data_IF_420502404234
#
_entry.id   IF_420502404234
#
_cell.length_a   1.000
_cell.length_b   1.000
_cell.length_c   1.000
_cell.angle_alpha   90.00
_cell.angle_beta   90.00
_cell.angle_gamma   90.00
#
_symmetry.space_group_name_H-M   'P 1'
#
loop_
_entity.id
_entity.type
_entity.pdbx_description
1 polymer ?
#
# COMPACT_ATOMS: atom_id res chain seq x y z
N UNK A 1 -21.79 13.89 -32.15
CA UNK A 1 -22.05 14.23 -30.88
C UNK A 1 -21.97 15.93 -30.54
N UNK A 2 -23.05 16.68 -29.99
CA UNK A 2 -22.38 17.70 -29.92
C UNK A 2 -22.93 18.03 -28.18
N UNK A 3 -22.20 18.00 -27.46
CA UNK A 3 -22.54 17.99 -25.66
C UNK A 3 -23.18 19.36 -25.44
N UNK A 4 -24.19 20.04 -24.95
CA UNK A 4 -24.69 20.77 -24.40
C UNK A 4 -24.08 21.10 -23.04
N UNK A 5 -24.67 22.52 -22.50
CA UNK A 5 -24.29 22.62 -20.81
C UNK A 5 -25.02 22.13 -20.09
N UNK A 6 -25.75 21.13 -20.50
CA UNK A 6 -26.55 20.09 -19.08
C UNK A 6 -25.42 18.85 -19.43
N UNK A 7 -25.10 18.31 -20.39
CA UNK A 7 -24.44 17.09 -20.42
C UNK A 7 -22.75 17.70 -19.53
N UNK A 8 -22.41 18.47 -19.69
CA UNK A 8 -21.44 19.03 -19.02
C UNK A 8 -21.19 19.38 -17.10
N UNK A 9 -22.80 20.32 -17.32
CA UNK A 9 -22.79 20.06 -15.08
C UNK A 9 -23.06 18.73 -15.04
N UNK A 10 -23.91 17.89 -15.76
CA UNK A 10 -24.31 16.69 -15.52
C UNK A 10 -22.95 15.84 -15.26
N UNK A 11 -21.88 15.58 -15.90
CA UNK A 11 -20.67 15.28 -16.02
C UNK A 11 -20.09 15.45 -14.10
N UNK A 12 -19.87 16.86 -14.24
CA UNK A 12 -18.95 17.77 -13.18
C UNK A 12 -20.24 17.27 -11.93
N UNK A 13 -21.56 17.22 -11.95
CA UNK A 13 -22.17 16.92 -10.48
C UNK A 13 -21.50 15.40 -10.38
N UNK A 14 -21.63 14.14 -11.22
CA UNK A 14 -21.48 12.75 -11.26
C UNK A 14 -20.09 13.00 -10.91
N UNK A 15 -18.72 13.31 -11.34
CA UNK A 15 -17.27 13.67 -10.85
C UNK A 15 -17.78 14.09 -9.63
N UNK A 16 -17.87 15.31 -9.26
CA UNK A 16 -17.64 15.52 -7.81
C UNK A 16 -18.67 14.78 -6.95
N UNK A 17 -19.50 14.39 -6.63
CA UNK A 17 -20.18 13.48 -6.21
C UNK A 17 -19.42 11.94 -5.86
N UNK A 18 -18.79 11.84 -7.34
CA UNK A 18 -17.92 10.36 -6.76
C UNK A 18 -16.35 10.62 -6.04
N UNK A 19 -15.90 11.92 -6.32
CA UNK A 19 -15.12 12.69 -5.75
C UNK A 19 -15.14 12.37 -3.86
N UNK A 20 -16.58 13.41 -3.65
CA UNK A 20 -16.88 13.25 -2.59
C UNK A 20 -16.80 11.53 -1.50
N UNK A 21 -17.68 10.72 -2.35
CA UNK A 21 -18.12 9.20 -2.01
C UNK A 21 -16.46 9.44 -1.67
N UNK A 22 -15.38 9.02 -2.58
CA UNK A 22 -14.32 8.37 -2.45
C UNK A 22 -13.51 8.66 -1.13
N UNK A 23 -13.67 10.23 -0.69
CA UNK A 23 -13.04 10.88 0.28
C UNK A 23 -13.51 10.76 1.91
N UNK A 24 -15.32 10.35 1.27
CA UNK A 24 -15.57 9.87 2.66
C UNK A 24 -15.70 8.64 3.11
N UNK A 25 -15.27 7.32 1.92
CA UNK A 25 -14.91 6.39 2.52
C UNK A 25 -13.60 6.29 2.65
N UNK A 26 -12.26 6.81 2.27
CA UNK A 26 -10.90 6.97 2.73
C UNK A 26 -10.84 6.95 3.89
N UNK A 27 -11.82 6.75 4.85
CA UNK A 27 -11.52 7.49 6.36
C UNK A 27 -12.58 5.84 6.93
N UNK A 28 -13.28 5.09 6.03
CA UNK A 28 -14.25 4.40 6.31
C UNK A 28 -13.87 2.87 6.10
N UNK A 29 -13.03 2.42 4.79
CA UNK A 29 -12.83 1.17 4.54
C UNK A 29 -11.44 1.19 3.56
N UNK A 30 -10.66 0.11 4.06
CA UNK A 30 -10.96 -0.68 4.92
C UNK A 30 -10.23 0.00 6.32
N UNK A 31 -11.01 -0.10 7.05
CA UNK A 31 -10.53 0.12 8.48
C UNK A 31 -9.62 -0.86 9.14
N UNK A 32 -8.59 -0.98 9.00
CA UNK A 32 -7.80 -1.87 9.02
C UNK A 32 -6.47 -2.16 8.80
N UNK A 33 -5.61 -2.84 8.98
CA UNK A 33 -4.47 -3.39 7.76
C UNK A 33 -4.99 -4.22 6.90
N UNK A 34 -5.00 -3.92 5.64
CA UNK A 34 -5.25 -5.19 4.64
C UNK A 34 -3.96 -6.42 4.87
N UNK A 35 -4.82 -7.67 4.30
CA UNK A 35 -3.35 -8.31 4.28
C UNK A 35 -2.16 -8.41 4.12
N UNK A 36 -1.93 -7.44 2.77
CA UNK A 36 -0.28 -7.44 2.18
C UNK A 36 0.23 -6.34 3.13
N UNK A 37 -0.43 -5.39 3.91
CA UNK A 37 -0.44 -4.09 4.82
C UNK A 37 0.35 -4.60 6.65
N UNK A 38 -0.38 -5.91 6.38
CA UNK A 38 -0.14 -6.52 8.13
C UNK A 38 1.19 -7.15 7.87
N UNK A 39 1.51 -7.78 6.29
CA UNK A 39 2.60 -8.39 6.40
C UNK A 39 3.81 -7.46 6.42
N UNK A 40 3.45 -6.39 6.05
CA UNK A 40 4.30 -5.49 5.71
C UNK A 40 4.88 -4.67 7.07
N UNK A 41 4.06 -4.72 8.06
CA UNK A 41 4.25 -4.34 9.73
C UNK A 41 4.52 -5.28 9.76
N UNK A 42 4.25 -6.81 10.33
CA UNK A 42 5.10 -7.69 10.82
C UNK A 42 6.80 -7.16 9.97
N UNK A 43 7.40 -7.50 9.13
CA UNK A 43 8.19 -7.59 8.39
C UNK A 43 9.22 -6.56 9.14
N UNK A 44 8.42 -4.58 9.24
CA UNK A 44 9.44 -3.82 9.72
C UNK A 44 9.33 -3.93 10.92
N UNK A 45 8.27 -4.48 11.89
CA UNK A 45 8.57 -4.37 13.43
C UNK A 45 9.79 -5.51 13.60
N UNK A 46 9.83 -6.59 12.88
CA UNK A 46 11.20 -7.46 12.89
C UNK A 46 12.17 -6.56 12.54
N UNK A 47 12.26 -5.93 11.40
CA UNK A 47 13.36 -5.07 11.49
C UNK A 47 13.99 -4.20 12.66
N UNK A 48 13.10 -3.58 12.89
CA UNK A 48 13.07 -3.16 14.49
C UNK A 48 13.17 -3.09 15.43
N UNK A 49 13.07 -4.72 15.92
CA UNK A 49 13.80 -5.20 16.78
C UNK A 49 15.11 -5.84 16.23
N UNK A 50 15.63 -5.44 15.42
CA UNK A 50 17.24 -5.22 15.30
C UNK A 50 17.82 -6.70 14.30
N UNK A 51 16.67 -7.54 13.92
CA UNK A 51 16.93 -7.89 12.75
C UNK A 51 16.91 -7.81 11.14
N UNK A 52 17.72 -8.12 10.67
CA UNK A 52 18.52 -7.87 9.48
C UNK A 52 18.09 -8.93 8.20
N UNK A 53 16.83 -9.40 8.30
CA UNK A 53 16.63 -10.46 7.16
C UNK A 53 17.28 -10.27 5.91
N UNK A 54 17.58 -11.14 4.96
CA UNK A 54 18.17 -10.83 3.62
C UNK A 54 17.16 -11.70 2.84
N UNK A 55 15.92 -12.23 3.08
CA UNK A 55 15.01 -13.26 2.44
C UNK A 55 13.57 -13.04 3.56
N UNK A 56 12.83 -12.56 2.97
CA UNK A 56 11.56 -12.43 3.99
C UNK A 56 10.40 -13.59 3.35
N UNK A 57 11.01 -15.11 3.95
CA UNK A 57 9.69 -16.05 3.66
C UNK A 57 8.68 -15.92 3.55
N UNK A 58 8.47 -15.48 4.79
CA UNK A 58 6.98 -14.82 5.54
C UNK A 58 5.79 -14.16 4.23
N UNK A 59 6.89 -13.37 3.39
CA UNK A 59 5.84 -12.13 2.87
C UNK A 59 6.40 -12.85 0.55
N UNK A 60 6.60 -13.87 0.61
CA UNK A 60 6.93 -14.79 -0.78
C UNK A 60 8.18 -14.28 -0.97
N UNK A 61 9.53 -13.89 -0.24
CA UNK A 61 10.49 -13.25 -0.91
C UNK A 61 10.23 -11.73 -1.33
N UNK A 62 9.78 -10.60 -0.95
CA UNK A 62 9.53 -10.00 -0.79
C UNK A 62 11.14 -9.20 -0.87
N UNK A 63 11.04 -8.27 -1.85
CA UNK A 63 12.44 -7.22 -1.62
C UNK A 63 12.75 -6.80 -0.36
N UNK A 64 13.74 -6.55 0.05
CA UNK A 64 13.86 -6.20 1.74
C UNK A 64 14.53 -4.98 1.78
N UNK A 65 14.70 -4.20 0.86
CA UNK A 65 15.19 -2.73 0.59
C UNK A 65 13.66 -2.04 1.10
N UNK A 66 12.54 -2.63 0.26
CA UNK A 66 11.53 -2.38 0.45
C UNK A 66 11.24 -2.04 2.10
N UNK A 67 11.26 -2.90 3.34
CA UNK A 67 11.17 -3.44 4.35
C UNK A 67 12.15 -2.40 5.62
N UNK A 68 13.44 -2.27 4.52
CA UNK A 68 14.16 -1.53 5.49
C UNK A 68 13.54 -0.19 5.37
N UNK A 69 13.19 0.62 4.38
CA UNK A 69 12.95 1.75 4.17
C UNK A 69 11.28 2.14 4.77
N UNK A 70 10.34 0.97 5.22
CA UNK A 70 9.54 0.77 6.01
C UNK A 70 9.69 1.31 7.44
N UNK A 71 10.90 0.21 7.70
CA UNK A 71 11.47 0.08 9.44
C UNK A 71 11.96 1.67 9.56
N UNK A 72 12.87 1.79 8.86
CA UNK A 72 12.96 3.68 9.05
C UNK A 72 11.55 4.59 9.05
N UNK A 73 10.82 4.38 8.27
CA UNK A 73 9.37 5.78 8.43
C UNK A 73 9.08 5.37 10.01
N UNK A 74 8.41 3.80 9.79
CA UNK A 74 7.95 3.32 11.00
C UNK A 74 9.13 3.97 12.30
N UNK A 75 10.09 4.37 12.67
CA UNK A 75 10.91 4.70 13.29
C UNK A 75 10.84 6.11 14.00
N UNK A 76 10.65 6.86 12.94
CA UNK A 76 10.54 8.32 13.38
C UNK A 76 9.18 8.37 13.45
N UNK A 77 7.86 8.13 12.69
CA UNK A 77 6.51 8.33 12.78
C UNK A 77 5.38 7.91 13.63
N UNK A 78 6.38 6.20 13.96
CA UNK A 78 5.57 5.23 14.53
C UNK A 78 5.08 4.25 13.86
N UNK A 79 4.45 3.30 13.93
CA UNK A 79 4.02 2.11 13.35
C UNK A 79 2.47 2.29 13.09
N UNK A 80 2.18 2.81 11.94
CA UNK A 80 1.43 3.44 12.09
C UNK A 80 0.59 2.94 10.68
N UNK A 81 -0.84 2.77 9.80
CA UNK A 81 -1.48 2.66 8.50
C UNK A 81 -0.79 3.46 7.65
N UNK A 82 -0.99 4.67 8.43
CA UNK A 82 -0.38 5.83 7.24
C UNK A 82 1.01 6.06 7.03
N UNK A 83 2.22 5.66 8.33
CA UNK A 83 3.21 5.91 7.59
C UNK A 83 3.69 4.19 6.65
N UNK A 84 3.19 3.81 6.44
CA UNK A 84 3.06 2.21 5.85
C UNK A 84 2.24 3.00 4.29
N UNK A 85 1.42 3.81 4.30
CA UNK A 85 0.88 3.71 3.12
C UNK A 85 1.33 4.90 2.73
N UNK A 86 2.14 5.79 3.40
CA UNK A 86 2.69 7.11 2.78
C UNK A 86 4.02 6.83 1.98
N UNK A 87 4.45 5.66 1.91
CA UNK A 87 5.66 5.32 1.05
C UNK A 87 5.20 4.80 -0.50
N UNK A 88 3.58 4.39 -0.58
CA UNK A 88 3.27 4.22 -1.86
C UNK A 88 3.49 5.83 -2.76
N UNK A 89 3.30 6.81 -2.19
CA UNK A 89 3.31 8.03 -2.96
C UNK A 89 4.85 8.50 -3.13
N UNK A 90 5.85 8.27 -2.67
CA UNK A 90 7.34 8.28 -2.81
C UNK A 90 7.77 8.02 -3.66
N UNK A 91 7.56 6.55 -4.05
CA UNK A 91 8.14 5.75 -4.99
C UNK A 91 7.16 5.71 -6.47
N UNK A 92 6.45 6.56 -6.56
CA UNK A 92 5.53 6.40 -7.52
C UNK A 92 5.97 5.75 -9.10
N UNK A 93 7.45 6.08 -9.14
CA UNK A 93 7.81 5.63 -10.92
C UNK A 93 8.66 4.94 -11.01
N UNK A 94 9.34 3.59 -10.29
CA UNK A 94 9.42 2.51 -10.49
C UNK A 94 8.69 1.60 -10.88
N UNK A 95 8.87 0.67 -12.24
CA UNK A 95 8.26 -0.21 -12.38
C UNK A 95 8.89 -1.39 -11.83
N UNK A 96 8.58 -1.77 -10.96
CA UNK A 96 8.61 -3.62 -10.26
C UNK A 96 8.11 -4.21 -10.71
N UNK A 97 9.30 -5.53 -11.25
CA UNK A 97 8.76 -6.37 -11.86
C UNK A 97 8.69 -7.18 -10.33
N UNK A 98 6.84 -7.89 -10.68
CA UNK A 98 6.02 -8.58 -9.71
C UNK A 98 6.23 -9.84 -10.82
N UNK A 99 7.83 -10.86 -10.65
CA UNK A 99 7.29 -12.02 -10.71
C UNK A 99 6.31 -12.80 -9.76
N UNK A 100 4.87 -13.17 -9.86
CA UNK A 100 4.36 -13.98 -9.34
C UNK A 100 4.46 -15.07 -9.64
N UNK A 101 5.87 -15.58 -8.45
CA UNK A 101 5.99 -17.07 -8.56
C UNK A 101 5.62 -17.76 -7.29
N UNK A 102 4.39 -17.70 -7.42
CA UNK A 102 3.57 -19.40 -6.83
C UNK A 102 4.09 -20.42 -7.33
N UNK A 103 5.18 -21.09 -6.30
CA UNK A 103 5.51 -22.39 -6.22
C UNK A 103 5.38 -22.39 -4.34
N UNK A 104 4.51 -22.46 -4.07
CA UNK A 104 4.12 -23.43 -2.77
C UNK A 104 4.87 -25.36 -3.04
N UNK A 105 5.20 -25.99 -2.55
CA UNK A 105 5.23 -26.99 -1.67
C UNK A 105 6.67 -27.27 -1.46
N UNK A 106 6.55 -27.80 0.09
CA UNK A 106 7.75 -28.96 0.68
C UNK A 106 9.12 -28.66 0.73
N UNK A 107 9.44 -28.05 2.27
CA UNK A 107 9.91 -28.82 2.92
C UNK A 107 9.94 -30.07 3.80
N UNK A 108 10.30 -31.21 3.49
CA UNK A 108 10.42 -32.19 4.69
C UNK A 108 11.72 -33.32 3.72
#
# INVERSE_FOLDING_TARGET
MKWDRRDWLALAGITLLAALLRLVQLGLVPSGFQFDEAFNAMDAQLVLAGNRPLFLPANAGREVLYTYWQATLAALFGLNIHTLRLRQRSWGSWPSPRPICYCARSCV
#
